data_IF_505886018084
#
_entry.id   IF_505886018084
#
_cell.length_a   1.000
_cell.length_b   1.000
_cell.length_c   1.000
_cell.angle_alpha   90.00
_cell.angle_beta   90.00
_cell.angle_gamma   90.00
#
_symmetry.space_group_name_H-M   'P 1'
#
loop_
_entity.id
_entity.type
_entity.pdbx_description
1 polymer ?
#
# COMPACT_ATOMS: atom_id res chain seq x y z
N UNK A 1 -18.14 -9.28 -11.88
CA UNK A 1 -17.32 -8.50 -11.39
C UNK A 1 -17.34 -8.60 -9.88
N UNK A 2 -16.29 -8.59 -9.20
CA UNK A 2 -15.19 -9.03 -7.58
C UNK A 2 -16.64 -7.81 -6.79
N UNK A 3 -17.30 -8.07 -5.99
CA UNK A 3 -17.98 -6.67 -5.22
C UNK A 3 -17.04 -6.98 -4.09
N UNK A 4 -16.32 -6.16 -3.03
CA UNK A 4 -16.33 -5.51 -1.68
C UNK A 4 -17.08 -5.23 -1.35
N UNK A 5 -18.18 -5.60 -0.85
CA UNK A 5 -18.97 -5.65 0.10
C UNK A 5 -19.01 -6.27 1.93
N UNK A 6 -20.15 -6.25 2.54
CA UNK A 6 -20.02 -6.33 3.99
C UNK A 6 -19.50 -7.46 4.28
N UNK A 7 -20.20 -8.68 3.07
CA UNK A 7 -19.77 -10.29 3.43
C UNK A 7 -18.52 -10.39 3.04
N UNK A 8 -17.34 -9.69 1.95
CA UNK A 8 -16.33 -9.87 1.76
C UNK A 8 -15.39 -9.36 3.02
N UNK A 9 -15.64 -8.39 3.46
CA UNK A 9 -14.88 -8.02 4.72
C UNK A 9 -14.92 -8.73 5.94
N UNK A 10 -16.27 -9.60 5.88
CA UNK A 10 -16.69 -10.16 7.38
C UNK A 10 -16.17 -11.40 6.79
N UNK A 11 -15.99 -12.08 6.17
CA UNK A 11 -15.11 -13.35 6.12
C UNK A 11 -13.10 -12.82 6.00
N UNK A 12 -12.87 -11.89 5.24
CA UNK A 12 -11.08 -11.89 5.15
C UNK A 12 -10.87 -10.92 6.18
N UNK A 13 -11.52 -10.47 6.99
CA UNK A 13 -10.82 -9.62 7.77
C UNK A 13 -11.58 -9.90 9.21
N UNK A 14 -12.52 -10.66 9.42
CA UNK A 14 -13.20 -10.79 10.90
C UNK A 14 -13.17 -12.32 11.02
N UNK A 15 -13.50 -13.26 10.12
CA UNK A 15 -13.39 -14.76 10.10
C UNK A 15 -12.46 -15.27 11.15
N UNK A 16 -11.99 -16.18 11.59
CA UNK A 16 -10.94 -16.59 12.50
C UNK A 16 -10.49 -17.66 11.67
N UNK A 17 -10.90 -18.21 10.69
CA UNK A 17 -10.51 -18.98 10.12
C UNK A 17 -10.31 -18.56 8.59
N UNK A 18 -10.90 -17.64 8.06
CA UNK A 18 -10.75 -17.28 6.72
C UNK A 18 -9.53 -15.67 6.83
N UNK A 19 -9.44 -15.08 7.72
CA UNK A 19 -8.79 -13.81 7.98
C UNK A 19 -7.08 -13.87 7.27
N UNK A 20 -6.91 -13.14 6.48
CA UNK A 20 -5.57 -13.16 5.41
C UNK A 20 -4.32 -12.09 7.00
N UNK A 21 -4.83 -11.48 8.01
CA UNK A 21 -3.67 -10.81 8.58
C UNK A 21 -4.78 -10.95 10.07
N UNK A 22 -3.72 -10.91 11.38
CA UNK A 22 -4.13 -10.84 12.42
C UNK A 22 -3.19 -9.38 12.81
N UNK A 23 -4.51 -9.27 13.86
CA UNK A 23 -3.56 -7.44 14.39
C UNK A 23 -2.43 -7.44 14.50
N UNK A 24 -1.67 -8.46 15.41
CA UNK A 24 -0.20 -8.85 16.01
C UNK A 24 0.52 -8.94 14.71
N UNK A 25 0.22 -9.51 13.34
CA UNK A 25 0.81 -9.55 12.53
C UNK A 25 0.71 -8.50 11.95
N UNK A 26 0.14 -7.54 11.62
CA UNK A 26 -0.38 -6.42 10.91
C UNK A 26 0.66 -5.57 11.66
N UNK A 27 0.23 -5.34 12.97
CA UNK A 27 1.26 -4.59 13.93
C UNK A 27 2.97 -4.49 14.25
N UNK A 28 3.37 -5.84 13.34
CA UNK A 28 4.79 -6.24 13.24
C UNK A 28 5.23 -5.67 11.75
N UNK A 29 4.05 -5.59 10.55
CA UNK A 29 4.21 -4.94 9.52
C UNK A 29 4.59 -3.25 9.29
N UNK A 30 3.33 -2.83 9.82
CA UNK A 30 3.56 -1.23 10.38
C UNK A 30 4.55 -0.71 10.67
N UNK A 31 5.10 -1.34 12.29
CA UNK A 31 6.06 -0.57 13.00
C UNK A 31 7.62 -0.69 12.02
N UNK A 32 7.51 -2.02 11.35
CA UNK A 32 8.80 -2.39 10.45
C UNK A 32 8.82 -1.71 8.81
N UNK A 33 8.09 -1.02 8.76
CA UNK A 33 7.67 -0.02 7.58
C UNK A 33 7.60 1.01 8.10
N UNK A 34 7.17 1.75 9.12
CA UNK A 34 7.36 2.87 9.93
C UNK A 34 9.15 3.20 9.77
N UNK A 35 9.86 2.11 10.64
CA UNK A 35 11.02 2.31 10.98
C UNK A 35 12.25 2.43 9.83
N UNK A 36 11.62 1.89 8.73
CA UNK A 36 12.59 1.87 7.49
C UNK A 36 12.03 3.17 7.06
N UNK A 37 10.99 3.27 6.85
CA UNK A 37 10.57 5.20 5.91
C UNK A 37 11.40 5.82 6.94
N UNK A 38 11.30 6.13 8.87
CA UNK A 38 11.56 7.16 8.91
C UNK A 38 13.75 6.75 9.46
N UNK A 39 14.02 5.96 9.36
CA UNK A 39 15.59 5.76 9.10
C UNK A 39 15.73 6.67 8.00
N UNK A 40 14.82 6.14 6.71
CA UNK A 40 15.38 6.89 5.57
C UNK A 40 15.08 8.29 4.95
N UNK A 41 14.29 8.83 5.68
CA UNK A 41 14.12 10.23 5.89
C UNK A 41 14.66 11.04 7.46
N UNK A 42 15.30 10.23 7.65
CA UNK A 42 16.02 10.61 9.04
C UNK A 42 15.20 11.81 9.98
N UNK A 43 13.96 11.36 9.91
CA UNK A 43 12.73 12.02 10.92
C UNK A 43 11.87 11.19 10.95
N UNK A 44 10.60 11.65 11.84
CA UNK A 44 9.06 11.37 11.51
C UNK A 44 8.53 11.30 10.63
N UNK A 45 7.50 9.90 10.40
CA UNK A 45 6.96 10.22 8.94
C UNK A 45 5.34 11.43 9.17
N UNK A 46 5.09 12.34 8.26
CA UNK A 46 4.26 13.53 8.58
C UNK A 46 2.93 12.73 7.60
N UNK A 47 2.91 12.36 7.14
CA UNK A 47 2.06 12.16 5.42
C UNK A 47 1.92 10.92 4.94
N UNK A 48 1.09 9.93 4.72
CA UNK A 48 0.63 8.16 4.90
C UNK A 48 -0.75 8.69 3.26
N UNK A 49 -0.11 7.99 2.69
CA UNK A 49 -1.39 7.28 1.41
C UNK A 49 -1.55 6.02 1.76
N UNK A 50 -2.39 5.53 1.85
CA UNK A 50 -2.57 4.14 1.66
C UNK A 50 -4.13 3.41 0.61
N UNK A 51 -3.49 2.69 -0.35
CA UNK A 51 -4.07 2.40 -1.44
C UNK A 51 -4.60 1.07 -1.26
N UNK A 52 -6.24 1.10 -2.17
CA UNK A 52 -7.11 0.38 -1.32
C UNK A 52 -7.11 -0.35 0.07
N UNK A 53 -7.07 0.38 0.21
CA UNK A 53 -6.88 0.64 2.15
C UNK A 53 -8.11 -0.59 2.58
N UNK A 54 -9.15 -0.70 1.83
CA UNK A 54 -10.29 -1.56 3.05
C UNK A 54 -10.89 -0.48 3.80
N UNK A 55 -10.73 -1.19 4.86
CA UNK A 55 -11.65 -0.86 6.29
C UNK A 55 -10.17 -0.08 6.83
N UNK A 56 -9.39 1.13 6.22
CA UNK A 56 -8.27 1.26 6.95
C UNK A 56 -7.77 0.73 7.80
N UNK A 57 -7.40 -1.09 7.88
CA UNK A 57 -6.70 -1.12 9.64
C UNK A 57 -5.00 -0.64 9.78
N UNK A 58 -4.19 -0.33 8.98
CA UNK A 58 -3.52 0.59 8.80
C UNK A 58 -3.99 1.75 9.63
N UNK A 59 -4.65 2.64 9.18
CA UNK A 59 -4.89 4.03 9.84
C UNK A 59 -4.89 3.95 11.50
N UNK A 60 -5.87 3.39 12.64
CA UNK A 60 -5.41 3.29 14.01
C UNK A 60 -4.11 2.93 14.47
N UNK A 61 -3.58 2.16 13.71
CA UNK A 61 -1.90 1.73 14.16
C UNK A 61 -0.75 2.67 14.13
N UNK A 62 -1.08 3.29 13.25
CA UNK A 62 -0.35 4.65 12.92
C UNK A 62 -0.80 5.93 13.74
N UNK A 63 -1.70 6.17 13.48
CA UNK A 63 -1.92 7.13 14.67
C UNK A 63 -1.33 6.80 15.92
N UNK A 64 -1.69 5.55 16.24
CA UNK A 64 -1.15 5.79 17.72
C UNK A 64 0.38 5.70 17.65
N UNK A 65 1.24 5.31 16.49
CA UNK A 65 2.15 5.49 16.90
C UNK A 65 2.74 7.24 16.65
N UNK A 66 2.33 7.83 15.69
CA UNK A 66 2.44 8.87 14.88
C UNK A 66 1.03 9.58 15.20
N UNK A 67 1.03 10.36 16.51
CA UNK A 67 -0.89 10.78 16.72
C UNK A 67 -0.84 11.97 15.46
N UNK A 68 0.78 12.94 14.75
CA UNK A 68 0.31 14.13 13.92
C UNK A 68 0.15 13.20 12.35
N UNK A 69 0.69 12.05 12.06
CA UNK A 69 0.49 11.87 10.85
C UNK A 69 -1.35 12.07 9.90
N UNK A 70 -0.94 12.92 9.01
CA UNK A 70 -2.11 12.93 7.88
C UNK A 70 -1.87 11.77 7.10
N UNK A 71 -2.81 10.82 7.29
CA UNK A 71 -3.53 9.66 6.72
C UNK A 71 -4.58 9.86 5.57
N UNK A 72 -4.64 9.53 3.99
CA UNK A 72 -5.50 9.38 3.33
C UNK A 72 -5.23 8.10 3.03
N UNK A 73 -6.66 7.70 3.10
CA UNK A 73 -7.09 6.26 2.45
C UNK A 73 -7.82 6.04 1.18
N UNK A 74 -7.41 5.56 0.18
CA UNK A 74 -7.75 5.04 -1.37
C UNK A 74 -8.57 3.84 -1.09
N UNK A 75 -9.91 3.83 -1.58
CA UNK A 75 -10.63 3.06 -1.63
C UNK A 75 -11.95 2.73 -2.51
N UNK A 76 -12.34 1.87 -3.63
CA UNK A 76 -13.14 1.74 -4.37
C UNK A 76 -14.54 1.07 -3.63
N UNK A 77 -14.44 0.39 -2.60
CA UNK A 77 -15.71 -0.35 -1.71
C UNK A 77 -16.49 0.76 -1.45
N UNK A 78 -17.85 0.25 -1.72
CA UNK A 78 -19.08 1.49 -1.41
C UNK A 78 -19.62 0.89 0.39
N UNK A 79 -19.05 -0.14 0.75
CA UNK A 79 -19.08 -0.43 1.83
C UNK A 79 -18.17 0.24 2.93
N UNK A 80 -17.19 -0.09 2.63
CA UNK A 80 -15.95 0.61 3.46
C UNK A 80 -16.04 1.94 3.10
N UNK A 81 -16.06 3.02 2.41
CA UNK A 81 -16.46 4.36 2.16
C UNK A 81 -17.83 4.47 2.73
N UNK A 82 -19.26 4.27 2.73
CA UNK A 82 -20.10 4.69 3.71
C UNK A 82 -20.03 4.37 5.14
N UNK A 83 -19.00 3.22 5.42
CA UNK A 83 -19.07 3.03 7.15
C UNK A 83 -17.22 3.70 7.82
N UNK A 84 -16.21 3.93 7.06
CA UNK A 84 -15.31 4.39 7.54
C UNK A 84 -14.81 5.69 6.91
N UNK A 85 -15.74 5.99 5.43
CA UNK A 85 -14.63 7.17 4.96
C UNK A 85 -14.43 8.68 5.72
N UNK A 86 -15.58 8.63 6.84
CA UNK A 86 -15.13 9.99 7.34
C UNK A 86 -14.25 10.09 8.11
N UNK A 87 -14.66 8.70 9.16
CA UNK A 87 -14.12 8.47 10.41
C UNK A 87 -12.11 8.54 9.98
N UNK A 88 -12.00 7.67 9.05
CA UNK A 88 -10.80 7.06 8.76
C UNK A 88 -10.44 7.68 7.58
N UNK A 89 -10.95 8.95 7.40
CA UNK A 89 -10.21 9.61 5.80
C UNK A 89 -9.81 9.03 4.71
N UNK A 90 -11.23 7.92 4.31
CA UNK A 90 -11.18 7.14 3.15
C UNK A 90 -11.54 8.01 2.05
N UNK A 91 -10.78 8.31 0.80
CA UNK A 91 -11.57 8.89 -0.33
C UNK A 91 -11.74 7.78 -1.70
N UNK A 92 -12.99 7.99 -2.08
CA UNK A 92 -13.04 6.89 -3.38
C UNK A 92 -12.05 7.19 -4.63
N UNK A 93 -11.76 6.31 -4.89
CA UNK A 93 -10.66 5.76 -6.31
C UNK A 93 -9.99 4.40 -6.08
N UNK A 94 -9.78 4.44 -7.17
CA UNK A 94 -8.81 2.94 -7.27
C UNK A 94 -7.41 2.88 -7.51
N UNK A 95 -6.41 2.34 -7.94
CA UNK A 95 -4.92 2.31 -7.53
C UNK A 95 -4.76 3.45 -9.56
N UNK A 96 -5.72 2.70 -10.16
CA UNK A 96 -5.72 3.58 -11.47
C UNK A 96 -5.82 5.16 -11.49
N UNK A 97 -6.76 5.45 -10.10
CA UNK A 97 -7.59 6.82 -10.21
C UNK A 97 -6.74 8.07 -9.56
N UNK A 98 -5.06 7.14 -9.05
CA UNK A 98 -4.36 8.22 -8.45
C UNK A 98 -4.26 9.60 -9.37
N UNK A 99 -3.68 9.18 -10.83
CA UNK A 99 -3.17 10.28 -11.03
C UNK A 99 -3.93 11.52 -11.86
N UNK A 100 -5.21 11.51 -11.43
CA UNK A 100 -5.90 12.16 -11.78
C UNK A 100 -7.19 12.76 -10.35
N UNK A 101 -6.27 12.02 -9.12
CA UNK A 101 -6.75 12.75 -7.74
C UNK A 101 -6.06 13.82 -7.20
N UNK A 102 -6.61 14.60 -6.62
CA UNK A 102 -6.10 15.29 -5.59
C UNK A 102 -5.16 15.17 -4.47
N UNK A 103 -3.94 15.06 -4.57
CA UNK A 103 -3.34 14.06 -3.75
C UNK A 103 -2.06 15.37 -3.17
N UNK A 104 -1.64 14.97 -1.77
CA UNK A 104 -0.25 15.79 -1.82
C UNK A 104 1.15 15.46 -2.39
N UNK A 105 1.97 16.22 -2.79
CA UNK A 105 3.15 15.52 -3.40
C UNK A 105 3.91 15.42 -2.43
N UNK A 106 5.27 14.61 -3.02
CA UNK A 106 6.63 14.31 -1.79
C UNK A 106 5.75 13.49 -0.70
N UNK A 107 4.71 12.58 -0.57
CA UNK A 107 4.53 11.58 0.79
C UNK A 107 5.44 10.37 0.80
N UNK A 108 5.28 11.13 2.61
CA UNK A 108 6.74 9.57 3.32
C UNK A 108 6.33 8.67 2.84
N UNK A 109 5.26 7.71 3.09
CA UNK A 109 4.84 6.72 3.23
C UNK A 109 3.83 6.79 2.10
N UNK A 110 3.73 5.77 1.16
CA UNK A 110 2.73 5.23 0.02
C UNK A 110 2.47 4.03 0.36
N UNK A 111 1.31 3.21 1.31
CA UNK A 111 1.03 1.48 1.23
C UNK A 111 -0.27 1.45 0.24
N UNK A 112 0.77 -0.13 -0.55
CA UNK A 112 -0.18 -0.47 -1.43
C UNK A 112 -0.05 -1.84 -1.16
N UNK A 113 -1.27 -2.51 -0.36
CA UNK A 113 -0.78 -4.11 0.25
C UNK A 113 -2.52 -4.88 -0.45
N UNK A 114 -1.73 -5.81 -1.01
CA UNK A 114 -3.06 -7.14 -1.46
C UNK A 114 -3.60 -5.99 -2.49
N UNK A 115 -3.21 -5.52 -3.13
CA UNK A 115 -4.25 -4.68 -4.65
C UNK A 115 -3.86 -5.21 -5.48
N UNK A 116 -2.42 -5.29 -5.94
CA UNK A 116 -1.94 -5.71 -7.52
C UNK A 116 -2.71 -6.70 -8.01
N UNK A 117 -2.60 -8.13 -7.28
CA UNK A 117 -3.37 -8.83 -8.24
C UNK A 117 -4.54 -9.38 -8.68
N UNK A 118 -5.23 -7.66 -7.96
CA UNK A 118 -6.32 -7.64 -8.81
C UNK A 118 -6.43 -6.77 -9.95
N UNK A 119 -5.97 -6.26 -9.97
CA UNK A 119 -5.79 -5.19 -11.08
C UNK A 119 -5.04 -5.55 -12.15
N UNK A 120 -5.37 -5.16 -13.50
CA UNK A 120 -4.70 -5.69 -14.70
C UNK A 120 -3.50 -4.47 -15.17
N UNK A 121 -2.96 -5.09 -16.20
CA UNK A 121 -1.87 -4.55 -16.23
C UNK A 121 -1.90 -3.31 -16.46
N UNK A 122 -2.52 -2.65 -17.30
CA UNK A 122 -2.60 -1.65 -18.12
C UNK A 122 -3.04 -0.26 -16.77
N UNK A 123 -3.82 -0.55 -15.91
CA UNK A 123 -4.05 0.06 -14.63
C UNK A 123 -3.14 -0.19 -13.28
N UNK A 124 -2.13 -1.25 -13.50
CA UNK A 124 -1.12 -1.99 -12.43
C UNK A 124 -0.12 -0.58 -12.85
N UNK A 125 -0.11 -0.39 -13.98
CA UNK A 125 1.21 0.45 -14.72
C UNK A 125 0.75 1.84 -14.41
N UNK A 126 -0.16 2.64 -14.81
CA UNK A 126 -0.69 4.24 -14.81
C UNK A 126 -0.67 3.81 -13.14
N UNK A 127 -1.12 3.23 -12.08
CA UNK A 127 -1.09 3.33 -10.81
C UNK A 127 0.18 3.69 -10.01
N UNK A 128 1.16 2.48 -10.48
CA UNK A 128 2.54 2.42 -10.07
C UNK A 128 3.33 3.81 -10.37
N UNK A 129 3.00 3.98 -11.56
CA UNK A 129 3.53 5.40 -12.59
C UNK A 129 3.34 6.83 -11.45
N UNK A 130 2.12 6.98 -10.74
CA UNK A 130 1.15 8.04 -10.19
C UNK A 130 1.62 7.50 -8.70
N UNK A 131 1.89 6.94 -7.91
CA UNK A 131 2.57 6.24 -6.85
C UNK A 131 4.37 7.28 -6.64
N UNK A 132 4.90 6.71 -8.13
CA UNK A 132 6.31 6.83 -8.04
C UNK A 132 6.05 8.70 -7.91
N UNK A 133 5.28 9.57 -9.08
CA UNK A 133 5.34 10.63 -8.95
C UNK A 133 4.87 11.26 -7.77
N UNK A 134 3.90 10.63 -6.79
CA UNK A 134 3.86 11.33 -5.57
C UNK A 134 4.88 10.89 -4.38
N UNK A 135 6.11 9.91 -4.43
CA UNK A 135 6.42 9.85 -3.67
C UNK A 135 7.30 10.07 -2.90
N UNK A 136 8.01 10.90 -2.01
CA UNK A 136 8.83 11.36 -1.42
C UNK A 136 9.55 10.57 -0.35
N UNK A 137 9.25 9.72 0.18
CA UNK A 137 10.02 8.78 0.98
C UNK A 137 10.28 7.32 0.72
N UNK A 138 9.23 6.29 1.54
CA UNK A 138 8.46 4.96 1.14
C UNK A 138 7.75 4.66 0.38
N UNK A 139 7.76 3.89 -0.55
CA UNK A 139 6.69 2.85 -0.86
C UNK A 139 6.42 1.36 -0.71
N UNK A 140 5.23 0.97 0.33
CA UNK A 140 5.32 -0.26 0.75
C UNK A 140 4.25 -0.92 -0.14
N UNK A 141 4.81 -2.14 -1.46
CA UNK A 141 4.20 -2.26 -2.29
C UNK A 141 4.17 -3.98 -2.05
N UNK A 142 3.29 -4.74 -1.78
CA UNK A 142 2.88 -6.16 -1.27
C UNK A 142 2.10 -6.65 -2.50
N UNK A 143 2.50 -7.34 -2.88
CA UNK A 143 1.67 -8.19 -3.71
C UNK A 143 1.73 -9.82 -3.11
N UNK A 144 0.64 -10.73 -3.86
CA UNK A 144 0.92 -12.30 -4.08
C UNK A 144 1.18 -12.32 -4.98
N UNK A 145 1.96 -13.34 -5.39
CA UNK A 145 2.44 -13.95 -6.20
C UNK A 145 2.56 -15.10 -7.09
N UNK A 146 2.66 -16.01 -7.97
CA UNK A 146 2.14 -17.48 -8.52
C UNK A 146 3.19 -18.29 -7.68
N UNK A 147 4.21 -17.95 -6.69
CA UNK A 147 5.19 -18.47 -5.93
C UNK A 147 4.44 -18.95 -4.54
N UNK A 148 3.91 -17.42 -4.00
CA UNK A 148 3.23 -17.77 -2.94
C UNK A 148 2.49 -18.90 -3.02
N UNK A 149 2.51 -19.53 -1.50
CA UNK A 149 1.33 -20.83 -1.21
C UNK A 149 0.28 -19.81 -0.69
N UNK A 150 -0.63 -19.91 -1.43
CA UNK A 150 -2.08 -19.32 -1.28
C UNK A 150 -2.88 -19.72 -0.66
N UNK A 151 -3.06 -19.62 0.36
CA UNK A 151 -4.65 -19.47 1.23
C UNK A 151 -5.35 -18.12 0.74
N UNK A 152 -6.79 -17.80 0.74
CA UNK A 152 -7.90 -17.12 0.49
C UNK A 152 -8.52 -16.74 -1.00
N UNK A 153 -9.12 -15.56 -1.38
CA UNK A 153 -9.86 -15.26 -2.31
C UNK A 153 -8.97 -14.79 -3.72
N UNK A 154 -9.37 -15.80 -4.93
CA UNK A 154 -8.44 -15.71 -5.77
C UNK A 154 -9.23 -15.33 -6.85
N UNK A 155 -11.03 -14.91 -7.15
CA UNK A 155 -11.21 -14.30 -7.62
C UNK A 155 -10.94 -13.01 -8.11
N UNK A 156 -11.06 -12.99 -9.74
CA UNK A 156 -10.24 -11.71 -10.05
C UNK A 156 -9.21 -11.55 -10.14
N UNK A 157 -8.16 -13.02 -9.77
CA UNK A 157 -7.00 -12.39 -9.69
C UNK A 157 -6.05 -12.50 -11.22
N UNK A 158 -5.04 -11.63 -11.44
CA UNK A 158 -3.85 -11.35 -12.47
C UNK A 158 -2.94 -12.20 -11.84
N UNK A 159 -2.61 -13.47 -12.62
CA UNK A 159 -1.45 -13.90 -11.79
C UNK A 159 -0.46 -13.51 -12.71
N UNK A 160 0.69 -13.22 -11.83
CA UNK A 160 2.29 -12.54 -11.95
C UNK A 160 2.61 -13.50 -11.22
N UNK A 161 4.08 -13.35 -11.72
CA UNK A 161 5.26 -13.91 -10.77
C UNK A 161 6.30 -12.70 -9.98
N UNK A 162 6.70 -13.10 -8.87
CA UNK A 162 7.16 -11.90 -8.23
C UNK A 162 8.70 -11.47 -9.05
N UNK A 163 9.18 -12.32 -10.34
CA UNK A 163 9.97 -11.77 -10.82
C UNK A 163 9.62 -10.51 -11.99
N UNK A 164 7.92 -11.03 -12.60
CA UNK A 164 7.12 -9.47 -12.98
C UNK A 164 7.00 -8.70 -13.05
N UNK A 165 6.49 -8.21 -11.34
CA UNK A 165 6.51 -7.43 -10.01
C UNK A 165 8.08 -6.64 -9.84
N UNK A 166 9.18 -7.29 -9.72
CA UNK A 166 10.41 -6.60 -9.51
C UNK A 166 10.51 -6.12 -11.02
N UNK A 167 10.51 -6.67 -12.00
CA UNK A 167 10.26 -5.87 -13.77
C UNK A 167 9.68 -4.69 -13.75
N UNK A 168 8.72 -4.52 -13.59
CA UNK A 168 7.85 -3.61 -13.41
C UNK A 168 8.11 -2.74 -12.66
N UNK A 169 8.79 -3.23 -11.51
CA UNK A 169 8.92 -2.01 -10.25
C UNK A 169 10.34 -1.18 -10.37
N UNK A 170 11.23 -1.67 -11.01
CA UNK A 170 12.55 -1.72 -11.99
C UNK A 170 11.88 -0.74 -13.11
N UNK A 171 11.20 -0.58 -13.89
CA UNK A 171 10.75 -0.50 -15.44
C UNK A 171 10.39 1.23 -14.98
N UNK A 172 9.72 1.45 -13.63
CA UNK A 172 8.80 2.79 -13.57
C UNK A 172 10.24 3.78 -12.06
N UNK A 173 11.35 3.22 -12.50
CA UNK A 173 12.09 4.03 -11.42
C UNK A 173 12.13 3.66 -10.09
N UNK A 174 11.72 2.18 -9.66
CA UNK A 174 11.75 2.11 -8.00
C UNK A 174 12.74 1.09 -7.82
N UNK A 175 13.39 1.48 -6.73
CA UNK A 175 14.20 0.16 -6.13
C UNK A 175 13.97 -0.26 -4.73
N UNK A 176 14.43 -1.15 -4.58
CA UNK A 176 14.01 -2.08 -3.46
C UNK A 176 14.95 -1.12 -2.04
N UNK A 177 14.78 -1.37 -1.06
CA UNK A 177 15.62 -0.74 0.13
C UNK A 177 15.07 -1.59 1.49
N UNK A 178 14.26 -2.65 1.45
CA UNK A 178 13.72 -3.25 2.22
C UNK A 178 12.59 -4.68 2.25
N UNK A 179 12.12 -5.57 2.56
CA UNK A 179 11.36 -6.34 2.55
C UNK A 179 9.93 -5.39 2.17
N UNK A 180 9.61 -5.80 0.94
CA UNK A 180 8.33 -4.96 0.16
C UNK A 180 8.28 -4.02 -0.16
N UNK A 181 9.89 -3.03 0.14
CA UNK A 181 10.15 -1.51 0.83
C UNK A 181 10.69 -0.95 -0.54
N UNK A 182 9.93 0.09 -1.27
CA UNK A 182 10.94 0.54 -2.55
C UNK A 182 10.97 2.08 -2.04
N UNK A 183 12.27 2.97 -2.57
CA UNK A 183 12.22 4.08 -3.34
C UNK A 183 12.05 4.45 -4.75
N UNK A 184 12.30 5.64 -4.83
CA UNK A 184 12.38 6.53 -6.04
C UNK A 184 14.11 6.94 -6.15
N UNK A 185 14.30 6.03 -7.18
CA UNK A 185 16.09 5.98 -7.82
C UNK A 185 16.47 7.34 -7.82
N UNK A 186 15.40 8.26 -8.32
CA UNK A 186 15.69 9.72 -8.77
C UNK A 186 15.54 10.71 -7.20
N UNK A 187 15.26 10.06 -6.26
CA UNK A 187 15.37 10.60 -5.01
C UNK A 187 16.56 9.94 -4.36
N UNK A 188 17.25 8.94 -4.30
CA UNK A 188 18.72 8.43 -3.43
C UNK A 188 19.28 9.45 -2.42
N UNK A 189 19.44 10.35 -3.39
CA UNK A 189 20.35 11.33 -2.95
C UNK A 189 19.77 12.31 -1.39
N UNK A 190 18.19 12.40 -1.47
CA UNK A 190 17.74 13.43 -0.51
C UNK A 190 17.88 12.13 0.87
N UNK A 191 17.22 11.26 0.26
CA UNK A 191 17.23 9.89 1.38
C UNK A 191 18.90 9.49 2.26
N UNK A 192 18.50 9.23 3.95
CA UNK A 192 20.08 8.95 4.23
C UNK A 192 20.05 7.16 3.72
N UNK A 193 20.36 7.28 2.75
CA UNK A 193 20.95 6.01 2.15
C UNK A 193 22.13 5.73 2.65
N UNK A 194 22.03 3.90 2.62
CA UNK A 194 23.84 3.99 2.65
C UNK A 194 25.00 4.04 1.42
N UNK A 195 25.85 3.96 2.20
CA UNK A 195 27.24 3.61 1.50
C UNK A 195 26.95 3.06 -0.04
N UNK A 196 26.72 2.81 -0.96
CA UNK A 196 26.97 2.06 -2.15
C UNK A 196 28.06 1.37 -2.09
N UNK A 197 27.46 0.43 -1.33
CA UNK A 197 28.11 -0.67 -1.89
C UNK A 197 28.35 -1.62 -3.21
#
# INVERSE_FOLDING_TARGET
>A
MKTYDRSYFDRWYRDPRERIATRESLGRKVRMVISVTEFLLGRPIRTVLDVGCGEAAWYPLLKRMRPDVRYIGVESSEYALSRFGGARHIRRGSLGDLGGMRLPQRLDLIVCADVFQYVDTPELVRGLRAIRNLLGGVAYLEAFTTEDAMEGDRVGWHERTAAEYRALFRRIGLAQCAPYCFVDVDELDVLNTFEHL
#
